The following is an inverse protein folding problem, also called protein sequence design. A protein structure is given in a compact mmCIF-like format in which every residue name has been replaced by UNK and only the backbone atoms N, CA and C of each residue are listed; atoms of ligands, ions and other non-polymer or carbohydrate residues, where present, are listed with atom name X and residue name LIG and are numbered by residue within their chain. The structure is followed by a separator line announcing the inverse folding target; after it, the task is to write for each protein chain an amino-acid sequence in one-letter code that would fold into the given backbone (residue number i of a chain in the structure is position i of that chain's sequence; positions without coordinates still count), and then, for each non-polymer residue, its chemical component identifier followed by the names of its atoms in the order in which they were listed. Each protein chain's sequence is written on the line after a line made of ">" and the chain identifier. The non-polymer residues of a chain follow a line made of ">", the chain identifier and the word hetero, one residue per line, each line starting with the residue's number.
data_IF_921233339651
#
_entry.id   IF_921233339651
#
_cell.length_a   1.000
_cell.length_b   1.000
_cell.length_c   1.000
_cell.angle_alpha   90.00
_cell.angle_beta   90.00
_cell.angle_gamma   90.00
#
_symmetry.space_group_name_H-M   'P 1'
#
loop_
_entity.id
_entity.type
_entity.pdbx_description
1 polymer ?
#
# COMPACT_ATOMS: atom_id res chain seq x y z
N UNK A 1 17.43 11.99 23.59
CA UNK A 1 18.85 11.21 23.68
C UNK A 1 18.26 9.71 23.10
N UNK A 2 17.24 9.51 23.77
CA UNK A 2 16.82 7.79 23.07
C UNK A 2 16.57 7.82 21.67
N UNK A 3 16.52 8.91 20.83
CA UNK A 3 16.14 9.14 19.82
C UNK A 3 17.76 8.76 19.06
N UNK A 4 18.73 9.27 19.61
CA UNK A 4 20.02 9.16 19.34
C UNK A 4 20.98 8.11 19.65
N UNK A 5 20.39 7.17 20.64
CA UNK A 5 21.11 5.92 20.97
C UNK A 5 21.15 4.90 20.60
N UNK A 6 19.38 4.83 20.25
CA UNK A 6 19.37 3.37 19.06
C UNK A 6 19.94 3.46 17.68
N UNK A 7 19.73 4.41 16.82
CA UNK A 7 20.72 4.96 15.76
C UNK A 7 22.63 4.53 15.74
N UNK A 8 22.75 5.40 16.67
CA UNK A 8 24.19 5.38 17.03
C UNK A 8 24.62 4.29 16.52
N UNK A 9 24.66 3.02 16.53
CA UNK A 9 25.31 1.93 15.57
C UNK A 9 25.22 1.85 14.29
N UNK A 10 24.35 2.40 13.66
CA UNK A 10 24.13 2.98 12.11
C UNK A 10 24.85 4.15 11.77
N UNK A 11 24.36 4.97 12.47
CA UNK A 11 24.81 6.75 12.37
C UNK A 11 26.03 7.50 12.35
N UNK A 12 26.54 6.84 13.86
CA UNK A 12 27.88 7.03 13.80
C UNK A 12 28.63 5.45 14.93
N UNK A 13 28.89 4.24 13.99
CA UNK A 13 29.52 3.04 14.43
C UNK A 13 30.00 3.05 16.16
N UNK A 14 31.46 3.92 15.75
CA UNK A 14 32.17 4.37 17.41
C UNK A 14 31.53 5.14 18.27
N UNK A 15 30.06 5.70 18.51
CA UNK A 15 30.02 6.35 19.22
C UNK A 15 29.84 5.73 20.67
N UNK A 16 29.19 4.48 20.56
CA UNK A 16 28.84 3.88 21.61
C UNK A 16 30.16 2.72 22.14
N UNK A 17 31.03 2.96 21.62
CA UNK A 17 32.34 1.51 21.68
C UNK A 17 33.38 1.76 23.31
N UNK A 18 33.09 2.90 23.83
CA UNK A 18 33.23 3.80 25.30
C UNK A 18 32.78 2.56 26.15
N UNK A 19 31.50 1.80 25.82
CA UNK A 19 30.95 1.09 26.48
C UNK A 19 31.14 -0.46 26.82
N UNK A 20 32.45 -0.62 25.81
CA UNK A 20 32.98 -2.17 25.80
C UNK A 20 34.43 -2.14 27.54
N UNK A 21 34.48 -0.52 27.60
CA UNK A 21 35.40 -0.54 29.13
C UNK A 21 34.59 -2.37 29.82
N UNK A 22 36.31 -2.66 30.07
CA UNK A 22 36.18 -3.56 30.54
C UNK A 22 36.40 -3.75 32.40
N UNK A 23 35.78 -4.13 33.42
CA UNK A 23 36.00 -4.39 34.72
C UNK A 23 37.17 -4.94 35.21
N UNK A 24 37.99 -4.17 35.55
CA UNK A 24 39.67 -5.12 35.41
C UNK A 24 39.46 -5.93 36.33
N UNK A 25 38.91 -5.99 37.46
CA UNK A 25 38.70 -6.92 38.67
C UNK A 25 38.26 -8.01 38.38
N UNK A 26 37.14 -7.97 38.06
CA UNK A 26 36.03 -8.92 37.51
C UNK A 26 36.28 -9.41 35.96
N UNK A 27 37.08 -9.14 35.68
CA UNK A 27 37.71 -9.53 33.85
C UNK A 27 35.97 -10.02 32.58
N UNK A 28 35.59 -8.92 33.14
CA UNK A 28 34.15 -8.87 32.41
C UNK A 28 33.78 -7.55 31.88
N UNK A 29 32.89 -6.90 30.96
CA UNK A 29 32.30 -5.49 30.63
C UNK A 29 31.35 -5.37 32.11
N UNK A 30 30.96 -4.32 32.18
CA UNK A 30 30.03 -3.81 33.23
C UNK A 30 28.66 -4.12 32.92
N UNK A 31 28.28 -4.87 33.78
CA UNK A 31 26.63 -5.55 33.52
C UNK A 31 25.79 -4.00 33.36
N UNK A 32 25.66 -3.08 34.04
CA UNK A 32 25.23 -1.87 34.13
C UNK A 32 24.89 -1.20 33.19
N UNK A 33 26.25 -1.31 32.12
CA UNK A 33 26.25 -0.85 30.24
C UNK A 33 25.35 -1.43 29.55
N UNK A 34 24.91 -2.71 29.99
CA UNK A 34 24.02 -3.63 28.92
C UNK A 34 24.99 -4.05 27.42
N UNK A 35 23.76 -3.97 26.39
CA UNK A 35 24.53 -3.86 25.39
C UNK A 35 25.18 -5.12 25.08
N UNK A 36 25.84 -5.28 23.40
CA UNK A 36 26.86 -6.50 22.91
C UNK A 36 27.28 -6.13 21.82
N UNK A 37 27.99 -7.27 21.78
CA UNK A 37 28.78 -6.81 20.24
C UNK A 37 28.17 -7.65 19.62
N UNK A 38 27.40 -7.13 18.07
CA UNK A 38 27.28 -7.88 16.55
C UNK A 38 28.18 -8.86 16.49
N UNK A 39 27.71 -9.81 15.79
CA UNK A 39 28.33 -11.02 14.70
C UNK A 39 29.07 -10.58 13.80
N UNK A 40 28.77 -9.54 13.39
CA UNK A 40 29.08 -8.90 11.64
C UNK A 40 28.98 -7.51 12.23
N UNK A 41 28.71 -6.57 12.91
CA UNK A 41 28.88 -5.82 13.60
C UNK A 41 30.10 -5.57 14.45
N UNK A 42 30.51 -4.62 14.20
CA UNK A 42 32.45 -4.93 15.09
C UNK A 42 32.02 -3.87 16.98
N UNK A 43 31.41 -2.62 16.65
CA UNK A 43 30.80 -1.82 17.47
C UNK A 43 30.05 -2.33 18.30
N UNK A 44 29.41 -1.70 19.52
CA UNK A 44 28.44 -1.88 20.62
C UNK A 44 27.03 -1.53 19.94
N UNK A 45 26.18 -2.33 20.25
CA UNK A 45 24.88 -2.31 19.85
C UNK A 45 24.24 -2.41 21.26
N UNK A 46 23.51 -1.18 21.64
CA UNK A 46 22.62 -1.03 22.47
C UNK A 46 21.32 -1.98 23.37
N UNK A 47 20.95 -2.06 24.04
CA UNK A 47 20.06 -2.54 24.76
C UNK A 47 19.24 -1.97 25.56
N UNK A 48 18.31 -2.08 26.03
CA UNK A 48 17.43 -1.22 26.80
C UNK A 48 17.90 -0.84 28.13
N UNK A 49 18.84 -1.61 28.81
CA UNK A 49 20.09 -1.36 30.13
C UNK A 49 20.39 -0.34 29.44
N UNK A 50 21.36 -0.50 28.30
CA UNK A 50 22.27 0.89 27.64
C UNK A 50 21.70 2.07 28.17
N UNK A 51 19.98 1.94 27.28
CA UNK A 51 18.95 3.40 27.45
C UNK A 51 19.05 3.54 29.16
N UNK A 52 18.82 2.89 29.95
CA UNK A 52 18.58 2.81 31.57
C UNK A 52 19.46 3.34 32.12
N UNK A 53 21.07 2.83 31.70
CA UNK A 53 22.15 3.27 31.88
C UNK A 53 22.47 4.76 31.33
N UNK A 54 22.23 5.20 30.79
CA UNK A 54 22.93 6.35 30.25
C UNK A 54 21.86 7.62 30.01
N UNK A 55 20.76 6.97 30.58
CA UNK A 55 19.13 7.92 30.78
C UNK A 55 19.62 8.04 32.55
N UNK A 56 19.91 7.03 33.42
CA UNK A 56 19.74 7.47 34.91
C UNK A 56 20.76 7.08 35.42
N UNK A 57 21.88 6.84 34.62
CA UNK A 57 23.36 6.08 36.01
C UNK A 57 23.13 5.28 36.58
N UNK A 58 23.81 5.03 38.13
CA UNK A 58 23.25 4.17 38.91
C UNK A 58 21.84 4.28 40.02
N UNK A 59 21.96 5.68 39.94
CA UNK A 59 20.67 5.89 40.65
C UNK A 59 19.03 4.87 40.15
N UNK A 60 18.47 4.00 41.52
CA UNK A 60 17.33 3.72 41.20
C UNK A 60 16.56 4.65 40.50
N UNK A 61 15.66 5.74 41.02
CA UNK A 61 14.69 6.52 40.45
C UNK A 61 14.71 6.80 39.21
N UNK A 62 16.10 7.44 38.49
CA UNK A 62 15.88 7.55 37.40
C UNK A 62 15.92 6.29 36.29
N UNK A 63 16.43 5.24 36.90
CA UNK A 63 16.46 4.20 36.27
C UNK A 63 14.87 3.32 35.77
N UNK A 64 13.78 3.81 36.58
CA UNK A 64 12.60 3.18 36.72
C UNK A 64 11.97 4.13 35.89
N UNK A 65 12.30 5.91 35.80
CA UNK A 65 11.94 6.50 34.95
C UNK A 65 12.24 5.98 33.65
N UNK A 66 13.24 5.99 33.17
CA UNK A 66 13.60 5.20 32.21
C UNK A 66 12.95 3.89 31.37
N UNK A 67 13.14 3.22 32.60
CA UNK A 67 12.03 2.02 32.28
C UNK A 67 10.67 2.48 32.25
N UNK A 68 9.72 3.43 32.64
CA UNK A 68 8.83 3.86 32.28
C UNK A 68 8.76 4.84 30.96
N UNK A 69 9.68 5.14 30.13
CA UNK A 69 9.76 5.62 28.81
C UNK A 69 10.15 4.84 28.02
N UNK A 70 10.58 3.16 27.96
CA UNK A 70 10.80 2.37 27.19
C UNK A 70 9.60 1.63 26.83
N UNK A 71 8.28 1.73 27.81
CA UNK A 71 6.76 0.78 27.72
C UNK A 71 6.58 1.18 26.31
N UNK A 72 5.69 -0.12 26.27
CA UNK A 72 4.59 0.14 24.47
C UNK A 72 3.98 1.21 24.52
N UNK A 73 3.44 1.63 25.72
CA UNK A 73 2.40 3.04 25.58
C UNK A 73 2.78 4.21 25.63
N UNK A 74 4.41 4.29 25.75
CA UNK A 74 5.14 5.44 25.24
C UNK A 74 5.25 5.73 24.34
N UNK A 75 5.35 7.43 24.15
CA UNK A 75 5.04 8.38 22.65
C UNK A 75 6.25 7.50 21.38
N UNK A 76 7.50 7.55 22.06
CA UNK A 76 8.24 7.08 20.93
C UNK A 76 7.96 5.77 20.08
N UNK A 77 7.70 4.73 21.08
CA UNK A 77 6.96 3.50 21.11
C UNK A 77 5.93 3.05 20.27
N UNK A 78 4.84 3.67 20.99
CA UNK A 78 3.10 4.05 20.23
C UNK A 78 3.67 4.80 18.96
N UNK A 79 4.50 5.77 18.79
CA UNK A 79 4.55 5.98 17.45
C UNK A 79 5.43 4.95 16.35
N UNK A 80 6.23 4.03 17.02
CA UNK A 80 7.11 2.96 16.19
C UNK A 80 8.10 3.56 15.50
N UNK A 81 8.63 4.71 16.45
CA UNK A 81 9.98 5.08 16.38
C UNK A 81 10.79 4.17 16.54
N UNK A 82 10.71 3.71 18.05
CA UNK A 82 11.61 2.78 18.84
C UNK A 82 11.56 1.76 18.87
N UNK A 83 11.95 0.16 18.73
CA UNK A 83 11.70 -0.79 18.87
C UNK A 83 12.33 -1.64 20.31
N UNK A 84 12.06 -1.92 21.63
CA UNK A 84 12.47 -2.60 22.34
C UNK A 84 12.74 -4.17 22.20
N UNK A 85 13.02 -5.17 21.23
CA UNK A 85 12.56 -6.57 21.14
C UNK A 85 12.60 -7.34 22.90
N UNK A 86 11.85 -8.44 22.91
CA UNK A 86 12.24 -9.28 24.25
C UNK A 86 13.53 -9.39 24.16
N UNK A 87 13.57 -9.53 25.64
CA UNK A 87 14.78 -10.52 25.93
C UNK A 87 14.57 -12.22 25.95
N UNK A 88 15.82 -12.88 25.78
CA UNK A 88 15.79 -13.87 25.66
C UNK A 88 15.01 -14.16 27.05
N UNK A 89 14.57 -15.69 26.90
CA UNK A 89 13.84 -16.47 28.19
C UNK A 89 14.58 -16.60 29.44
N UNK A 90 14.60 -15.54 30.48
CA UNK A 90 15.54 -15.86 31.55
C UNK A 90 16.12 -15.02 31.79
N UNK A 91 16.43 -14.03 30.68
CA UNK A 91 16.77 -12.69 30.86
C UNK A 91 15.99 -11.70 31.29
N UNK A 92 16.93 -10.36 31.99
CA UNK A 92 16.09 -9.27 32.49
C UNK A 92 15.75 -8.44 31.53
N UNK A 93 14.28 -7.92 31.71
CA UNK A 93 13.21 -7.18 30.46
C UNK A 93 14.26 -5.98 29.41
N UNK A 94 15.19 -5.40 30.11
CA UNK A 94 16.04 -4.45 29.21
C UNK A 94 17.53 -5.20 28.64
N UNK A 95 17.18 -6.42 28.97
CA UNK A 95 18.63 -7.05 27.90
C UNK A 95 18.52 -6.95 26.77
N UNK A 96 16.74 -6.92 26.23
CA UNK A 96 16.97 -7.14 24.63
C UNK A 96 16.96 -5.53 23.89
N UNK A 97 17.36 -5.98 22.72
CA UNK A 97 17.92 -5.01 21.58
C UNK A 97 16.96 -3.77 21.58
N UNK A 98 17.82 -2.74 21.51
CA UNK A 98 16.85 -1.22 21.18
C UNK A 98 17.35 -0.78 19.85
N UNK A 99 16.28 -0.86 19.28
CA UNK A 99 16.16 -0.65 17.78
C UNK A 99 15.45 0.77 17.37
N UNK A 100 16.25 1.38 16.41
CA UNK A 100 15.60 2.27 15.67
C UNK A 100 14.65 1.86 14.44
N UNK A 101 13.29 2.26 14.08
CA UNK A 101 12.64 1.63 13.41
C UNK A 101 13.48 2.10 11.85
N UNK A 102 12.92 1.53 10.65
CA UNK A 102 13.50 2.22 9.86
C UNK A 102 12.81 3.93 9.33
N UNK A 103 11.62 4.01 9.68
CA UNK A 103 10.91 5.18 9.71
C UNK A 103 12.10 6.32 10.74
N UNK A 104 12.35 5.86 12.20
CA UNK A 104 13.13 7.04 12.40
C UNK A 104 14.72 7.07 11.67
N UNK A 105 15.23 5.94 11.03
CA UNK A 105 16.70 6.08 10.38
C UNK A 105 16.25 7.35 8.73
N UNK A 106 15.00 6.93 8.36
CA UNK A 106 14.77 7.57 7.03
C UNK A 106 14.41 9.24 7.64
N UNK A 107 13.90 9.35 8.47
CA UNK A 107 13.24 10.70 9.27
C UNK A 107 15.05 11.63 9.35
N UNK A 108 15.97 10.60 10.06
CA UNK A 108 17.15 11.33 10.44
C UNK A 108 17.89 11.44 9.22
N UNK A 109 18.29 10.84 8.55
CA UNK A 109 18.68 10.77 7.21
C UNK A 109 18.54 11.52 5.50
N UNK A 110 17.43 11.21 5.59
CA UNK A 110 16.85 11.93 4.30
C UNK A 110 15.55 13.00 4.47
N UNK A 111 15.30 13.33 5.91
CA UNK A 111 14.16 14.07 6.73
C UNK A 111 12.41 13.85 5.91
N UNK A 112 12.42 12.27 5.19
CA UNK A 112 11.19 12.04 4.70
C UNK A 112 10.97 10.97 5.29
N UNK A 113 9.69 10.21 5.30
CA UNK A 113 8.88 9.04 5.60
C UNK A 113 9.52 8.02 5.14
N UNK A 114 10.34 6.96 5.69
CA UNK A 114 10.23 5.49 5.04
C UNK A 114 9.22 4.85 4.26
N UNK A 115 10.23 4.58 3.50
CA UNK A 115 9.20 3.97 1.71
C UNK A 115 10.24 2.70 2.09
N UNK A 116 9.32 0.96 2.32
CA UNK A 116 9.62 0.46 1.80
C UNK A 116 10.24 -0.32 0.87
N UNK A 117 10.92 -1.09 0.20
CA UNK A 117 11.55 -1.46 -1.10
C UNK A 117 10.43 -2.61 -1.15
N UNK A 118 9.98 -2.87 -2.32
CA UNK A 118 8.95 -4.00 -2.89
C UNK A 118 9.86 -5.62 -2.72
N UNK A 119 9.10 -6.48 -2.09
CA UNK A 119 10.20 -7.45 -1.83
C UNK A 119 8.99 -8.81 -1.32
N UNK A 120 9.86 -10.00 -0.81
CA UNK A 120 9.43 -11.11 0.13
C UNK A 120 8.93 -10.64 1.20
N UNK A 121 9.79 -10.25 1.87
CA UNK A 121 9.76 -8.87 3.32
C UNK A 121 8.70 -8.50 3.58
N UNK A 122 8.50 -7.78 2.29
CA UNK A 122 7.51 -6.71 2.11
C UNK A 122 6.34 -6.49 0.70
N UNK A 123 5.52 -7.46 0.67
CA UNK A 123 4.86 -7.66 -0.69
C UNK A 123 3.97 -6.68 -0.94
N UNK A 124 4.02 -5.52 -1.00
CA UNK A 124 3.35 -4.65 -1.12
C UNK A 124 4.26 -3.11 -1.93
N UNK A 125 3.71 -2.58 -2.85
CA UNK A 125 4.16 -1.50 -3.85
C UNK A 125 3.16 -0.64 -3.98
N UNK A 126 4.37 0.79 -3.59
CA UNK A 126 3.61 2.07 -3.67
C UNK A 126 2.99 2.62 -4.95
N UNK A 127 1.83 2.57 -5.31
CA UNK A 127 1.22 3.58 -6.46
C UNK A 127 1.67 5.10 -6.43
N UNK A 128 2.06 5.12 -8.16
CA UNK A 128 2.45 6.67 -8.43
C UNK A 128 1.46 6.73 -9.91
N UNK A 129 1.03 8.03 -9.92
CA UNK A 129 0.72 8.47 -11.02
C UNK A 129 0.92 9.73 -11.58
N UNK A 130 1.43 9.87 -12.79
CA UNK A 130 1.42 11.38 -13.47
C UNK A 130 0.33 11.59 -14.24
N UNK A 131 -0.55 11.10 -13.69
CA UNK A 131 -1.73 11.38 -14.13
C UNK A 131 -3.06 12.43 -13.21
N UNK A 132 -4.01 13.25 -13.14
CA UNK A 132 -4.49 14.31 -12.35
C UNK A 132 -5.87 13.78 -12.57
N UNK A 133 -6.94 14.27 -11.95
CA UNK A 133 -8.05 13.72 -11.62
C UNK A 133 -8.99 14.30 -13.39
N UNK A 134 -8.15 15.45 -13.67
CA UNK A 134 -8.64 15.70 -15.33
C UNK A 134 -8.93 14.92 -16.41
N UNK A 135 -7.80 13.71 -16.25
CA UNK A 135 -7.62 12.71 -16.83
C UNK A 135 -8.48 11.23 -16.51
N UNK A 136 -9.50 11.34 -15.83
CA UNK A 136 -10.37 10.47 -14.69
C UNK A 136 -11.87 10.85 -15.50
N UNK A 137 -11.90 10.12 -16.21
CA UNK A 137 -13.49 10.06 -16.80
C UNK A 137 -14.22 8.80 -16.33
N UNK A 138 -15.19 9.50 -15.09
CA UNK A 138 -16.26 8.64 -14.39
C UNK A 138 -17.88 9.37 -14.43
N UNK A 139 -18.56 8.25 -14.30
CA UNK A 139 -20.01 8.89 -14.04
C UNK A 139 -19.99 9.47 -12.98
N UNK A 140 -21.13 10.85 -12.73
CA UNK A 140 -21.12 11.53 -12.01
C UNK A 140 -21.38 10.60 -10.75
N UNK A 141 -22.41 9.66 -10.43
CA UNK A 141 -22.91 8.88 -9.20
C UNK A 141 -21.23 7.79 -8.97
N UNK A 142 -20.43 7.55 -9.70
CA UNK A 142 -19.42 7.10 -9.57
C UNK A 142 -18.41 8.29 -8.90
N UNK A 143 -17.94 9.25 -9.52
CA UNK A 143 -17.61 10.44 -8.59
C UNK A 143 -18.08 10.55 -7.04
N UNK A 144 -19.30 10.79 -7.09
CA UNK A 144 -19.58 10.82 -5.72
C UNK A 144 -19.56 10.16 -4.68
N UNK A 145 -19.36 9.01 -5.24
CA UNK A 145 -18.94 8.08 -4.34
C UNK A 145 -17.31 7.57 -3.63
N UNK A 146 -16.55 7.93 -4.97
CA UNK A 146 -15.67 8.75 -5.09
C UNK A 146 -15.04 9.85 -4.10
N UNK A 147 -15.91 10.39 -3.76
CA UNK A 147 -15.62 12.17 -3.07
C UNK A 147 -16.10 11.95 -1.67
N UNK A 148 -17.09 10.67 -1.49
CA UNK A 148 -17.43 10.81 0.28
C UNK A 148 -16.26 9.45 0.46
N UNK A 149 -15.43 8.76 -0.20
CA UNK A 149 -14.38 7.83 0.38
C UNK A 149 -13.00 8.63 0.56
N UNK A 150 -12.75 9.82 -0.39
CA UNK A 150 -11.48 10.65 -0.44
C UNK A 150 -12.08 11.95 0.89
N UNK A 151 -13.08 12.06 0.98
CA UNK A 151 -13.44 12.86 2.48
C UNK A 151 -13.09 12.11 3.76
N UNK A 152 -13.66 10.53 3.76
CA UNK A 152 -13.41 9.70 5.02
C UNK A 152 -11.73 9.88 4.94
N UNK A 153 -11.12 9.53 4.29
CA UNK A 153 -9.25 9.37 4.07
C UNK A 153 -8.57 10.25 4.53
N UNK A 154 -9.43 11.53 4.50
CA UNK A 154 -8.75 12.91 4.81
C UNK A 154 -9.00 13.31 6.15
N UNK A 155 -10.16 13.53 6.36
CA UNK A 155 -11.29 13.82 7.94
C UNK A 155 -11.60 13.14 8.40
N UNK A 156 -11.73 11.89 8.34
CA UNK A 156 -12.64 10.33 9.12
C UNK A 156 -12.35 10.68 10.35
N UNK A 157 -11.35 11.07 10.73
CA UNK A 157 -10.55 11.20 12.53
C UNK A 157 -11.71 12.19 13.40
N UNK A 158 -11.66 13.58 12.47
CA UNK A 158 -12.12 14.54 12.89
C UNK A 158 -13.51 14.42 12.73
N UNK A 159 -14.33 13.47 11.82
CA UNK A 159 -15.68 13.29 11.78
C UNK A 159 -16.55 12.32 12.75
N UNK A 160 -15.24 11.74 13.30
CA UNK A 160 -15.57 10.30 14.40
C UNK A 160 -16.05 11.44 15.31
N UNK A 161 -14.76 12.33 15.93
CA UNK A 161 -14.71 12.74 17.43
C UNK A 161 -15.98 14.03 17.13
N UNK A 162 -15.90 14.83 16.10
CA UNK A 162 -16.77 15.88 15.72
C UNK A 162 -18.40 15.92 15.95
N UNK A 163 -19.02 13.92 15.30
CA UNK A 163 -20.15 13.99 15.65
C UNK A 163 -20.34 12.61 16.59
N UNK A 164 -19.48 12.61 17.55
CA UNK A 164 -19.29 11.80 19.02
C UNK A 164 -19.77 10.14 18.52
N UNK A 165 -18.80 9.84 17.03
CA UNK A 165 -19.28 8.42 16.45
C UNK A 165 -18.53 7.54 16.83
N UNK A 166 -17.15 8.16 17.93
CA UNK A 166 -15.89 6.79 18.29
C UNK A 166 -16.40 5.98 18.74
N UNK A 167 -17.48 5.47 19.53
CA UNK A 167 -18.15 4.40 20.59
C UNK A 167 -18.74 3.49 19.43
N UNK A 168 -19.29 3.80 18.88
CA UNK A 168 -20.43 3.32 17.59
C UNK A 168 -19.63 2.62 16.39
N UNK A 169 -19.14 3.50 15.98
CA UNK A 169 -18.04 3.61 14.41
C UNK A 169 -16.73 3.02 14.25
N UNK A 170 -16.21 1.75 14.06
CA UNK A 170 -14.99 1.19 13.98
C UNK A 170 -14.23 2.66 12.73
N UNK A 171 -13.19 2.75 13.23
CA UNK A 171 -12.43 4.09 11.88
C UNK A 171 -11.80 3.25 10.88
N UNK A 172 -11.86 2.50 10.37
CA UNK A 172 -11.55 1.70 9.63
C UNK A 172 -12.29 1.86 7.94
N UNK A 173 -12.04 2.27 7.06
CA UNK A 173 -12.84 2.42 6.09
C UNK A 173 -12.57 1.68 4.57
N UNK A 174 -13.40 0.32 4.57
CA UNK A 174 -13.24 -0.63 3.47
C UNK A 174 -14.17 -0.30 2.16
N UNK A 175 -13.84 -0.30 1.01
CA UNK A 175 -14.12 0.23 -0.12
C UNK A 175 -14.06 -0.78 -1.61
N UNK A 176 -14.99 -1.59 -1.87
CA UNK A 176 -14.83 -2.73 -3.12
C UNK A 176 -15.00 -1.54 -4.49
N UNK A 177 -14.16 -1.44 -5.26
CA UNK A 177 -14.06 -1.15 -6.74
C UNK A 177 -14.25 -2.35 -7.54
N UNK A 178 -15.57 -1.89 -8.34
CA UNK A 178 -15.96 -3.48 -9.33
C UNK A 178 -16.58 -2.68 -10.29
N UNK A 179 -16.09 -4.01 -11.65
CA UNK A 179 -16.70 -3.66 -12.99
C UNK A 179 -15.74 -3.95 -14.04
N UNK A 180 -15.84 -3.42 -14.97
CA UNK A 180 -14.83 -4.45 -16.16
C UNK A 180 -13.85 -3.61 -15.67
N UNK A 181 -12.19 -4.48 -16.84
CA UNK A 181 -11.00 -4.33 -16.26
C UNK A 181 -10.43 -3.25 -17.47
N UNK A 182 -9.96 -1.72 -17.10
CA UNK A 182 -9.64 -0.75 -17.90
C UNK A 182 -10.52 0.33 -17.67
N UNK A 183 -11.77 0.55 -16.54
CA UNK A 183 -12.48 1.54 -16.26
C UNK A 183 -11.46 2.32 -15.35
N UNK A 184 -10.35 2.35 -14.60
CA UNK A 184 -10.36 3.76 -13.76
C UNK A 184 -10.15 2.97 -12.30
N UNK A 185 -10.42 2.07 -12.05
CA UNK A 185 -10.07 1.62 -10.62
C UNK A 185 -9.01 1.89 -10.24
N UNK A 186 -7.84 1.29 -10.40
CA UNK A 186 -6.73 1.61 -10.03
C UNK A 186 -5.63 2.95 -10.09
N UNK A 187 -6.20 3.76 -11.19
CA UNK A 187 -6.09 4.97 -11.34
C UNK A 187 -6.80 6.13 -9.67
N UNK A 188 -8.27 5.72 -9.81
CA UNK A 188 -8.96 6.57 -9.08
C UNK A 188 -8.06 5.95 -7.84
N UNK A 189 -8.16 4.78 -6.67
CA UNK A 189 -7.33 4.48 -5.99
C UNK A 189 -6.47 5.67 -5.69
N UNK A 190 -5.16 6.21 -6.09
CA UNK A 190 -4.15 6.70 -6.67
C UNK A 190 -4.17 7.62 -7.04
N UNK A 191 -5.09 8.74 -7.52
CA UNK A 191 -6.10 10.15 -6.96
C UNK A 191 -6.45 9.99 -5.70
N UNK A 192 -6.99 9.33 -5.34
CA UNK A 192 -7.38 9.75 -3.62
C UNK A 192 -6.76 9.78 -2.85
N UNK A 193 -5.62 8.85 -2.87
CA UNK A 193 -4.31 9.27 -2.21
C UNK A 193 -3.38 10.02 -2.41
N UNK A 194 -3.44 10.51 -3.49
CA UNK A 194 -2.63 11.78 -4.01
C UNK A 194 -3.79 13.01 -3.13
N UNK A 195 -4.76 12.80 -4.00
CA UNK A 195 -5.78 13.90 -3.26
C UNK A 195 -6.01 14.69 -1.55
N UNK A 196 -5.52 13.66 -0.80
CA UNK A 196 -5.66 13.13 0.22
C UNK A 196 -4.19 13.48 1.07
N UNK A 197 -3.05 13.40 0.48
CA UNK A 197 -1.55 13.65 0.83
C UNK A 197 -1.04 12.37 1.65
N UNK A 198 -1.86 10.84 0.60
CA UNK A 198 -1.64 9.62 1.80
C UNK A 198 -0.83 8.75 0.77
N UNK A 199 0.15 7.87 0.79
CA UNK A 199 0.70 7.32 -0.15
C UNK A 199 -0.43 5.64 0.06
N UNK A 200 -0.51 5.50 -1.89
CA UNK A 200 -1.33 4.32 -1.87
C UNK A 200 -0.45 3.27 -2.04
N UNK A 201 -0.71 1.80 -1.39
CA UNK A 201 0.17 0.76 -1.47
C UNK A 201 -0.31 -0.21 -2.08
N UNK A 202 -0.15 -0.67 -3.28
CA UNK A 202 -0.67 -2.23 -3.84
C UNK A 202 0.14 -3.25 -3.48
N UNK A 203 -0.91 -4.35 -2.72
CA UNK A 203 -0.61 -5.45 -2.31
C UNK A 203 -0.32 -6.53 -3.40
N UNK A 204 0.46 -6.99 -3.37
CA UNK A 204 0.92 -8.13 -4.44
C UNK A 204 0.68 -9.42 -3.85
N UNK A 205 -0.70 -10.07 -3.88
CA UNK A 205 -1.78 -11.13 -3.69
C UNK A 205 -0.82 -12.57 -4.17
N UNK A 206 -0.39 -12.27 -5.07
CA UNK A 206 0.49 -13.29 -5.62
C UNK A 206 2.21 -13.96 -4.73
N UNK A 207 2.20 -12.95 -4.09
CA UNK A 207 3.66 -13.21 -3.17
C UNK A 207 3.34 -13.75 -1.83
N UNK A 208 1.92 -13.05 -1.37
CA UNK A 208 1.08 -13.96 -0.28
C UNK A 208 0.77 -14.72 -0.19
N UNK A 209 0.41 -15.35 -1.42
CA UNK A 209 -0.07 -17.02 -1.57
C UNK A 209 2.01 -18.07 -1.80
N UNK A 210 2.23 -18.07 -0.83
CA UNK A 210 3.62 -18.14 -0.93
C UNK A 210 3.64 -19.93 -0.19
N UNK A 211 4.79 -20.73 -1.15
CA UNK A 211 4.76 -22.34 -0.57
C UNK A 211 5.49 -22.05 1.18
N UNK A 212 5.18 -20.86 2.19
CA UNK A 212 5.85 -21.32 3.29
C UNK A 212 5.04 -20.91 4.72
N UNK A 213 4.20 -21.55 5.35
CA UNK A 213 3.19 -21.48 6.37
C UNK A 213 4.03 -20.68 7.51
N UNK A 214 3.48 -19.58 7.61
CA UNK A 214 3.69 -18.05 8.33
C UNK A 214 4.80 -17.33 8.39
N UNK A 215 5.49 -17.43 7.68
CA UNK A 215 6.02 -16.10 6.49
C UNK A 215 5.19 -15.03 6.30
N UNK A 216 4.18 -15.57 5.31
CA UNK A 216 2.99 -15.29 4.77
C UNK A 216 2.63 -14.30 5.72
N UNK A 217 1.93 -15.05 7.05
CA UNK A 217 1.35 -13.73 7.61
C UNK A 217 2.15 -13.06 8.88
N UNK A 218 3.35 -13.21 7.90
CA UNK A 218 4.14 -12.22 9.29
C UNK A 218 4.36 -10.97 8.03
N UNK A 219 4.58 -11.46 7.07
CA UNK A 219 5.03 -10.35 5.83
C UNK A 219 4.14 -9.44 5.66
N UNK A 220 2.69 -10.13 5.83
CA UNK A 220 0.82 -9.06 5.84
C UNK A 220 1.00 -8.82 7.00
N UNK A 221 1.15 -9.09 8.00
CA UNK A 221 1.35 -8.46 9.14
C UNK A 221 1.61 -7.53 9.63
N UNK A 222 3.00 -7.14 8.70
CA UNK A 222 4.28 -5.99 8.89
C UNK A 222 3.59 -4.66 7.93
N UNK A 223 2.88 -5.09 6.78
CA UNK A 223 2.04 -4.22 5.77
C UNK A 223 1.30 -3.43 6.17
N UNK A 224 -0.06 -4.57 7.62
CA UNK A 224 -0.93 -3.93 7.92
C UNK A 224 -0.36 -2.86 8.72
N UNK A 225 0.57 -3.16 9.92
CA UNK A 225 1.24 -2.80 11.18
C UNK A 225 1.80 -1.17 10.16
N UNK A 226 2.59 -1.32 9.61
CA UNK A 226 3.35 -0.34 8.77
C UNK A 226 1.83 0.84 8.38
N UNK A 227 1.38 0.38 7.35
CA UNK A 227 0.12 1.18 6.61
C UNK A 227 -0.53 1.57 8.04
N UNK A 228 -0.96 1.30 9.06
CA UNK A 228 -1.53 1.88 10.47
C UNK A 228 -1.12 2.77 11.11
N UNK A 229 0.58 2.90 11.36
CA UNK A 229 1.25 3.88 11.68
C UNK A 229 1.54 5.33 10.86
N UNK A 230 1.88 4.25 9.67
CA UNK A 230 1.75 5.88 8.36
C UNK A 230 0.26 6.56 7.79
N UNK A 231 -0.81 5.57 8.09
CA UNK A 231 -1.60 5.81 7.77
C UNK A 231 -2.09 5.88 5.79
N UNK A 232 -1.30 4.69 5.35
CA UNK A 232 -1.59 4.56 4.17
C UNK A 232 -3.22 3.87 3.63
N UNK A 233 -3.57 4.27 2.59
CA UNK A 233 -3.69 3.37 1.92
C UNK A 233 -3.42 2.32 1.42
N UNK A 234 -4.48 0.99 1.66
CA UNK A 234 -4.34 -0.36 1.00
C UNK A 234 -4.95 -0.88 0.16
N UNK A 235 -4.39 -1.08 -1.29
CA UNK A 235 -5.14 -1.16 -2.09
C UNK A 235 -4.65 -2.66 -3.02
N UNK A 236 -5.60 -3.57 -3.12
CA UNK A 236 -6.02 -4.79 -3.20
C UNK A 236 -6.32 -4.82 -4.74
N UNK A 237 -5.24 -5.20 -5.79
CA UNK A 237 -6.28 -5.47 -7.38
C UNK A 237 -6.29 -7.13 -7.26
N UNK A 238 -7.13 -7.26 -8.11
CA UNK A 238 -7.43 -8.84 -8.56
C UNK A 238 -7.67 -9.58 -7.29
N UNK A 239 -8.74 -8.65 -6.75
CA UNK A 239 -9.40 -9.53 -4.99
C UNK A 239 -10.47 -10.39 -5.79
N UNK A 240 -10.79 -11.18 -7.18
CA UNK A 240 -11.21 -11.72 -6.98
C UNK A 240 -11.15 -13.07 -6.73
N UNK A 241 -9.58 -13.24 -6.41
CA UNK A 241 -8.81 -14.66 -5.83
C UNK A 241 -9.46 -14.60 -4.28
N UNK A 242 -9.74 -13.86 -3.69
CA UNK A 242 -10.58 -13.58 -2.18
C UNK A 242 -11.71 -14.38 -2.13
N UNK A 243 -12.24 -13.78 -3.64
CA UNK A 243 -14.11 -14.16 -3.01
C UNK A 243 -14.22 -15.28 -4.18
N UNK A 244 -13.36 -16.37 -4.37
CA UNK A 244 -13.64 -17.56 -5.04
C UNK A 244 -14.12 -18.26 -4.29
N UNK A 245 -15.79 -18.74 -4.60
CA UNK A 245 -16.06 -20.11 -4.44
C UNK A 245 -14.98 -21.07 -3.46
N UNK A 246 -15.39 -21.08 -2.08
CA UNK A 246 -14.68 -22.13 -1.32
C UNK A 246 -14.73 -23.69 -2.12
N UNK A 247 -13.17 -23.74 -2.65
CA UNK A 247 -13.46 -25.23 -3.74
C UNK A 247 -13.63 -26.35 -2.27
N UNK A 248 -14.73 -27.34 -2.47
CA UNK A 248 -14.53 -28.04 -1.92
C UNK A 248 -13.20 -28.53 -1.77
N UNK A 249 -12.36 -28.71 -0.35
CA UNK A 249 -11.21 -29.14 -0.23
C UNK A 249 -10.73 -30.36 -0.40
N UNK A 250 -10.01 -30.34 -1.80
CA UNK A 250 -9.72 -31.79 -2.51
C UNK A 250 -8.28 -32.43 -1.90
N UNK A 251 -7.61 -31.22 -1.65
CA UNK A 251 -5.92 -31.21 -1.30
C UNK A 251 -5.73 -30.48 -0.06
N UNK A 252 -4.61 -30.90 0.66
CA UNK A 252 -4.21 -30.06 2.01
C UNK A 252 -3.52 -28.91 1.83
N UNK A 253 -2.86 -28.40 -0.18
CA UNK A 253 -2.82 -27.04 -0.25
C UNK A 253 -3.98 -26.08 -0.46
N UNK A 254 -5.35 -26.87 -0.81
CA UNK A 254 -6.50 -25.99 -0.86
C UNK A 254 -7.31 -25.78 0.63
N UNK A 255 -6.67 -26.25 1.46
CA UNK A 255 -6.70 -26.00 3.33
C UNK A 255 -6.09 -24.71 3.34
N UNK A 256 -5.08 -24.60 3.34
CA UNK A 256 -3.94 -23.50 3.07
C UNK A 256 -4.07 -22.35 2.81
N UNK A 257 -4.33 -22.25 1.54
CA UNK A 257 -4.99 -21.26 0.54
C UNK A 257 -6.21 -20.71 1.83
N UNK A 258 -7.10 -20.87 1.68
CA UNK A 258 -8.09 -21.21 2.26
C UNK A 258 -7.84 -20.06 3.72
N UNK A 259 -7.48 -20.89 4.48
CA UNK A 259 -6.41 -20.34 5.83
C UNK A 259 -5.95 -19.04 5.54
N UNK A 260 -5.50 -18.84 4.24
CA UNK A 260 -4.67 -17.39 4.54
C UNK A 260 -5.30 -16.56 4.13
N UNK A 261 -6.30 -16.75 2.98
CA UNK A 261 -7.97 -15.95 2.93
C UNK A 261 -8.65 -15.52 3.90
N UNK A 262 -8.85 -16.41 4.72
CA UNK A 262 -9.57 -15.86 5.81
C UNK A 262 -8.87 -15.11 6.84
N UNK A 263 -7.55 -15.56 7.29
CA UNK A 263 -6.38 -14.45 7.82
C UNK A 263 -6.37 -13.34 7.58
N UNK A 264 -6.15 -13.28 5.88
CA UNK A 264 -6.52 -11.75 4.84
C UNK A 264 -7.34 -10.60 5.20
N UNK A 265 -8.66 -11.80 5.59
CA UNK A 265 -10.14 -10.90 5.57
C UNK A 265 -10.21 -10.65 6.81
N UNK A 266 -9.93 -11.38 7.29
CA UNK A 266 -9.60 -10.70 9.00
C UNK A 266 -9.27 -9.39 9.70
N UNK A 267 -7.85 -9.45 8.46
CA UNK A 267 -7.20 -8.37 8.70
C UNK A 267 -7.33 -7.11 8.26
N UNK A 268 -8.10 -7.32 7.13
CA UNK A 268 -8.72 -6.14 6.75
C UNK A 268 -10.12 -5.58 7.17
N UNK A 269 -10.66 -6.38 7.73
CA UNK A 269 -11.72 -6.18 8.80
C UNK A 269 -11.35 -5.35 10.11
N UNK A 270 -10.27 -5.70 10.61
CA UNK A 270 -9.89 -5.00 11.71
C UNK A 270 -9.10 -4.21 11.45
N UNK A 271 -8.53 -3.62 10.62
CA UNK A 271 -8.04 -2.54 9.88
C UNK A 271 -8.15 -1.20 10.31
N UNK A 272 -7.16 -0.22 10.89
CA UNK A 272 -8.52 1.26 11.13
C UNK A 272 -8.14 1.68 10.45
N UNK A 273 -7.16 1.63 9.20
CA UNK A 273 -6.82 2.78 7.87
C UNK A 273 -7.63 2.53 7.08
N UNK A 274 -8.11 2.69 5.60
CA UNK A 274 -8.49 2.60 4.28
C UNK A 274 -8.06 1.69 3.40
N UNK A 275 -8.91 0.74 3.36
CA UNK A 275 -8.37 -0.09 2.71
C UNK A 275 -9.96 -0.06 1.19
N UNK A 276 -8.89 -0.40 -0.11
CA UNK A 276 -9.91 -0.18 -1.64
C UNK A 276 -9.22 -1.68 -2.04
N UNK A 277 -10.44 -2.49 -2.40
CA UNK A 277 -10.43 -3.75 -2.77
C UNK A 277 -10.96 -3.53 -4.29
N UNK A 278 -9.99 -4.17 -5.45
CA UNK A 278 -10.72 -4.05 -6.65
C UNK A 278 -10.68 -5.30 -7.69
N UNK A 279 -12.01 -5.31 -8.09
CA UNK A 279 -12.64 -6.57 -8.76
C UNK A 279 -13.05 -6.50 -10.16
N UNK A 280 -12.76 -7.28 -11.23
CA UNK A 280 -13.23 -7.56 -12.08
C UNK A 280 -14.68 -8.67 -12.42
N UNK A 281 -14.98 -9.03 -11.84
CA UNK A 281 -16.11 -9.65 -11.19
C UNK A 281 -17.40 -9.37 -10.13
N UNK A 282 -18.29 -8.96 -10.42
CA UNK A 282 -19.62 -9.02 -9.49
C UNK A 282 -19.80 -10.22 -9.05
N UNK A 283 -20.00 -11.13 -9.90
CA UNK A 283 -20.68 -12.53 -9.28
C UNK A 283 -20.14 -13.38 -8.43
N UNK A 284 -18.80 -13.15 -8.33
CA UNK A 284 -18.32 -13.98 -7.25
C UNK A 284 -18.23 -13.46 -5.86
N UNK A 285 -19.30 -12.19 -5.62
CA UNK A 285 -19.01 -11.55 -4.28
C UNK A 285 -20.31 -12.00 -3.43
N UNK A 286 -19.88 -12.80 -2.79
CA UNK A 286 -20.60 -13.32 -1.53
C UNK A 286 -21.49 -12.11 -0.56
N UNK A 287 -23.05 -11.88 -0.21
CA UNK A 287 -23.96 -11.26 0.23
C UNK A 287 -23.25 -11.16 1.36
N UNK A 288 -22.49 -12.32 2.39
CA UNK A 288 -22.28 -11.94 3.65
C UNK A 288 -20.64 -11.51 3.70
N UNK A 289 -19.92 -11.27 2.92
CA UNK A 289 -18.96 -10.58 2.49
C UNK A 289 -18.97 -8.91 1.72
N UNK A 290 -19.93 -8.47 1.00
CA UNK A 290 -20.88 -7.59 0.68
C UNK A 290 -20.94 -6.26 1.62
N UNK A 291 -21.57 -7.26 3.03
CA UNK A 291 -21.70 -6.17 3.82
C UNK A 291 -21.04 -5.79 5.22
N UNK A 292 -19.71 -6.08 4.49
CA UNK A 292 -18.37 -5.73 5.75
C UNK A 292 -18.40 -4.26 4.82
N UNK A 293 -18.38 -4.47 3.78
CA UNK A 293 -17.66 -2.96 3.09
C UNK A 293 -18.83 -1.58 3.52
N UNK A 294 -18.08 -0.35 3.20
CA UNK A 294 -18.94 0.80 3.59
C UNK A 294 -19.26 1.35 2.16
N UNK A 295 -18.53 1.09 1.41
CA UNK A 295 -18.77 1.65 0.00
C UNK A 295 -18.52 0.10 -1.28
N UNK A 296 -19.34 0.00 -1.69
CA UNK A 296 -19.03 -0.67 -3.06
C UNK A 296 -19.27 0.33 -4.43
N UNK A 297 -18.68 1.11 -5.18
CA UNK A 297 -18.42 1.55 -6.39
C UNK A 297 -18.28 0.77 -7.60
N UNK A 298 -19.30 0.68 -8.72
CA UNK A 298 -19.31 0.13 -9.74
C UNK A 298 -18.58 1.22 -11.05
N UNK A 299 -17.79 0.32 -11.42
CA UNK A 299 -17.13 1.30 -12.39
C UNK A 299 -17.95 0.50 -13.75
N UNK A 300 -18.42 1.37 -14.35
CA UNK A 300 -19.21 1.02 -15.71
C UNK A 300 -18.18 1.13 -17.11
N UNK A 301 -18.47 0.45 -17.94
CA UNK A 301 -17.89 1.13 -19.02
C UNK A 301 -18.06 2.69 -19.80
N UNK A 302 -17.42 3.15 -19.91
CA UNK A 302 -17.94 4.47 -20.71
C UNK A 302 -18.91 4.66 -21.36
N UNK A 303 -19.72 5.96 -21.41
CA UNK A 303 -20.51 6.48 -22.75
C UNK A 303 -19.99 6.72 -23.84
N UNK A 304 -20.90 7.16 -24.97
CA UNK A 304 -20.26 7.48 -26.14
C UNK A 304 -19.77 8.82 -25.35
N UNK A 305 -19.97 9.64 -24.65
CA UNK A 305 -19.69 11.13 -24.14
C UNK A 305 -18.25 10.75 -23.56
N UNK A 306 -18.52 9.99 -22.47
CA UNK A 306 -16.78 9.67 -21.89
C UNK A 306 -16.37 9.16 -22.42
N UNK A 307 -16.23 8.39 -23.41
CA UNK A 307 -15.23 8.09 -24.42
C UNK A 307 -14.83 8.63 -25.54
N UNK A 308 -15.36 9.65 -26.36
CA UNK A 308 -14.80 11.02 -26.73
C UNK A 308 -14.21 11.68 -26.16
N UNK A 309 -14.38 12.04 -24.41
CA UNK A 309 -13.38 12.89 -23.41
C UNK A 309 -12.33 11.95 -23.49
N UNK A 310 -12.23 10.46 -23.53
CA UNK A 310 -11.05 9.45 -22.85
C UNK A 310 -10.03 9.84 -24.58
N UNK A 311 -10.82 10.13 -25.17
CA UNK A 311 -10.13 9.99 -26.85
C UNK A 311 -9.21 11.39 -27.07
N UNK A 312 -10.37 12.56 -26.59
CA UNK A 312 -9.66 13.59 -26.93
C UNK A 312 -8.48 13.94 -25.67
N UNK A 313 -8.56 13.59 -24.40
CA UNK A 313 -7.57 13.48 -23.36
C UNK A 313 -6.10 12.77 -23.46
N UNK A 314 -6.34 11.68 -24.23
CA UNK A 314 -5.29 10.56 -24.47
C UNK A 314 -4.10 11.44 -25.37
N UNK A 315 -4.81 12.02 -26.49
CA UNK A 315 -4.25 12.87 -27.50
C UNK A 315 -4.55 14.30 -27.20
N UNK A 316 -3.96 15.24 -26.64
CA UNK A 316 -4.95 16.10 -26.77
C UNK A 316 -4.00 17.21 -27.67
N UNK A 317 -3.01 17.52 -28.66
CA UNK A 317 -2.74 17.86 -29.59
C UNK A 317 -3.89 17.48 -30.64
N UNK A 318 -4.78 18.49 -31.17
CA UNK A 318 -5.58 18.64 -32.19
C UNK A 318 -4.37 17.85 -33.69
N UNK A 319 -3.47 18.15 -33.75
CA UNK A 319 -2.27 18.49 -35.08
C UNK A 319 -2.00 16.97 -35.01
N UNK A 320 -2.04 16.22 -34.34
CA UNK A 320 -1.82 14.75 -34.30
C UNK A 320 -2.58 13.70 -34.86
N UNK A 321 -4.15 13.86 -35.03
CA UNK A 321 -5.36 13.64 -35.76
C UNK A 321 -5.37 14.07 -37.13
N UNK A 322 -5.24 12.91 -37.69
CA UNK A 322 -5.08 13.19 -39.36
C UNK A 322 -6.61 13.39 -39.79
N UNK A 323 -6.66 14.06 -41.09
CA UNK A 323 -8.32 14.86 -41.24
C UNK A 323 -9.01 13.79 -41.49
N UNK A 324 -8.97 12.08 -41.57
CA UNK A 324 -9.97 10.97 -41.75
C UNK A 324 -10.38 10.39 -40.60
N UNK A 325 -9.64 11.37 -39.46
CA UNK A 325 -10.08 10.85 -38.22
C UNK A 325 -11.44 11.49 -37.38
N UNK A 326 -12.56 10.57 -37.61
CA UNK A 326 -13.99 10.85 -36.51
C UNK A 326 -13.58 10.48 -35.46
N UNK A 327 -13.41 11.15 -34.67
CA UNK A 327 -13.45 10.80 -32.83
C UNK A 327 -15.22 10.33 -32.59
N UNK A 328 -15.69 11.36 -32.74
CA UNK A 328 -17.23 10.96 -32.24
C UNK A 328 -17.50 9.68 -32.35
N UNK A 329 -17.39 9.60 -33.86
CA UNK A 329 -17.93 8.17 -35.03
C UNK A 329 -17.20 7.12 -34.31
N UNK A 330 -16.42 7.49 -34.09
CA UNK A 330 -15.32 6.20 -33.01
C UNK A 330 -16.05 5.66 -31.58
N UNK A 331 -16.23 6.86 -31.00
CA UNK A 331 -16.64 6.93 -29.79
C UNK A 331 -18.58 6.27 -29.60
N UNK A 332 -18.80 6.22 -30.70
CA UNK A 332 -20.00 6.21 -30.59
C UNK A 332 -20.24 4.70 -31.14
N UNK A 333 -19.59 4.08 -32.09
CA UNK A 333 -19.96 3.11 -32.61
C UNK A 333 -19.17 1.88 -31.96
N UNK A 334 -17.79 2.66 -30.84
CA UNK A 334 -16.82 1.05 -30.37
C UNK A 334 -16.82 0.96 -28.91
N UNK A 335 -17.90 0.68 -27.87
CA UNK A 335 -18.00 0.90 -26.70
C UNK A 335 -16.40 -0.09 -26.13
N UNK A 336 -15.59 0.86 -25.52
CA UNK A 336 -14.29 0.36 -25.21
C UNK A 336 -14.14 1.52 -23.96
N UNK A 337 -13.40 0.19 -22.91
CA UNK A 337 -13.15 0.87 -21.70
C UNK A 337 -11.74 2.12 -21.92
N UNK A 338 -11.41 2.82 -20.78
CA UNK A 338 -10.54 3.96 -21.05
C UNK A 338 -8.85 2.93 -21.12
N UNK A 339 -8.70 2.16 -20.79
CA UNK A 339 -7.52 1.30 -20.91
C UNK A 339 -7.42 0.67 -22.10
N UNK A 340 -8.37 0.28 -22.62
CA UNK A 340 -8.67 0.13 -24.53
C UNK A 340 -8.21 0.85 -25.21
N UNK A 341 -9.20 2.29 -25.05
CA UNK A 341 -9.19 3.39 -25.40
C UNK A 341 -7.28 3.69 -25.89
N UNK A 342 -6.50 3.61 -24.53
CA UNK A 342 -5.27 4.27 -24.77
C UNK A 342 -4.26 2.97 -25.01
N UNK A 343 -4.68 1.85 -25.18
CA UNK A 343 -3.81 0.62 -25.98
C UNK A 343 -4.59 0.80 -27.75
N UNK A 344 -5.65 1.34 -27.97
CA UNK A 344 -5.84 1.83 -29.45
C UNK A 344 -4.77 2.86 -29.91
N UNK A 345 -4.75 3.63 -29.29
CA UNK A 345 -3.64 4.88 -29.39
C UNK A 345 -2.37 4.68 -29.27
N UNK A 346 -2.01 4.32 -28.52
CA UNK A 346 -0.27 3.32 -28.77
C UNK A 346 -0.42 2.47 -29.77
N UNK A 347 -0.99 1.96 -30.61
CA UNK A 347 -0.99 0.82 -31.16
C UNK A 347 -1.04 1.53 -32.88
N UNK A 348 -1.70 2.30 -32.79
CA UNK A 348 -2.09 3.38 -34.32
C UNK A 348 -0.69 4.57 -34.05
N UNK A 349 -0.46 4.96 -32.44
CA UNK A 349 1.04 5.76 -33.02
C UNK A 349 2.30 5.38 -33.38
N UNK A 350 2.34 3.75 -32.80
CA UNK A 350 3.10 2.71 -33.02
C UNK A 350 3.55 2.74 -34.68
N UNK A 351 2.43 2.53 -35.26
CA UNK A 351 1.53 1.84 -36.51
C UNK A 351 2.13 3.09 -37.40
N UNK A 352 1.57 4.48 -37.32
CA UNK A 352 2.30 5.99 -37.97
C UNK A 352 3.65 5.67 -37.75
N UNK A 353 4.17 6.03 -36.81
CA UNK A 353 5.89 6.25 -36.43
C UNK A 353 6.40 5.24 -37.62
N UNK A 354 6.63 3.89 -37.60
CA UNK A 354 6.96 3.07 -38.48
C UNK A 354 6.95 3.61 -39.92
N UNK A 355 5.59 4.17 -40.13
CA UNK A 355 5.39 4.83 -41.54
C UNK A 355 5.85 5.75 -42.11
N UNK A 356 6.56 6.40 -40.76
CA UNK A 356 7.28 7.95 -40.76
C UNK A 356 6.43 9.25 -40.76
N UNK A 357 5.02 9.06 -40.45
CA UNK A 357 4.07 9.96 -40.16
C UNK A 357 4.08 10.17 -38.86
N UNK A 358 3.49 11.58 -38.23
CA UNK A 358 3.46 12.31 -37.45
C UNK A 358 2.09 12.29 -37.23
N UNK A 359 1.12 11.90 -38.02
CA UNK A 359 -0.81 11.97 -37.81
C UNK A 359 -0.94 10.34 -37.31
N UNK A 360 -2.00 10.32 -36.50
CA UNK A 360 -2.66 8.95 -36.64
C UNK A 360 -3.79 9.25 -37.67
N UNK A 361 -3.77 7.81 -38.64
CA UNK A 361 -4.74 8.23 -39.48
C UNK A 361 -5.98 6.71 -39.29
N UNK A 362 -7.45 7.43 -39.71
CA UNK A 362 -8.42 6.69 -39.00
C UNK A 362 -8.29 5.20 -39.95
N UNK A 363 -7.15 4.83 -40.51
CA UNK A 363 -6.85 3.16 -40.83
C UNK A 363 -6.40 2.55 -39.45
N UNK A 364 -4.78 3.04 -38.73
CA UNK A 364 -4.22 2.96 -37.93
C UNK A 364 -5.13 3.09 -36.43
N UNK A 365 -6.06 3.31 -36.00
CA UNK A 365 -7.42 3.45 -34.93
C UNK A 365 -8.45 2.66 -35.32
N UNK A 366 -8.60 2.14 -36.86
CA UNK A 366 -9.32 0.83 -36.92
C UNK A 366 -8.90 -0.13 -36.67
N UNK A 367 -7.68 -0.23 -37.37
CA UNK A 367 -6.44 -1.44 -36.51
C UNK A 367 -6.57 -2.09 -35.34
N UNK A 368 -6.39 -0.56 -34.43
CA UNK A 368 -6.27 -0.56 -33.18
C UNK A 368 -7.49 -1.45 -32.35
N UNK A 369 -8.34 -0.79 -32.28
CA UNK A 369 -9.78 -1.31 -32.41
C UNK A 369 -10.14 -2.53 -32.59
N UNK A 370 -9.64 -3.02 -33.92
CA UNK A 370 -10.52 -4.13 -34.31
C UNK A 370 -9.31 -5.40 -33.74
N UNK A 371 -8.03 -4.85 -33.11
CA UNK A 371 -7.25 -5.78 -32.15
C UNK A 371 -7.74 -5.94 -31.03
N UNK A 372 -8.26 -4.62 -29.77
CA UNK A 372 -9.06 -4.93 -29.10
C UNK A 372 -10.25 -5.47 -28.52
N UNK A 373 -10.69 -5.45 -29.20
CA UNK A 373 -12.10 -6.07 -29.64
C UNK A 373 -11.74 -7.34 -29.93
N UNK A 374 -10.49 -8.21 -30.54
CA UNK A 374 -10.25 -9.31 -31.09
C UNK A 374 -9.50 -10.22 -28.94
N UNK A 375 -9.22 -9.83 -28.38
CA UNK A 375 -8.80 -9.57 -27.00
C UNK A 375 -9.88 -10.02 -26.53
N UNK A 376 -10.77 -8.88 -26.37
CA UNK A 376 -12.42 -9.74 -25.51
C UNK A 376 -13.21 -10.76 -26.46
N UNK A 377 -12.75 -11.16 -27.04
CA UNK A 377 -13.42 -12.22 -27.96
C UNK A 377 -14.47 -11.84 -29.07
N UNK A 378 -14.99 -10.48 -29.08
CA UNK A 378 -15.85 -9.87 -29.92
C UNK A 378 -14.85 -9.02 -31.31
N UNK A 379 -16.07 -9.42 -32.46
CA UNK A 379 -15.70 -8.87 -33.83
C UNK A 379 -15.87 -7.73 -33.87
N UNK A 380 -15.06 -6.77 -34.90
CA UNK A 380 -15.67 -5.42 -34.98
C UNK A 380 -17.24 -5.47 -36.14
N UNK A 381 -18.39 -4.67 -35.68
CA UNK A 381 -19.41 -4.30 -35.98
C UNK A 381 -18.76 -3.48 -37.43
N UNK A 382 -18.88 -3.87 -38.76
CA UNK A 382 -18.96 -2.32 -39.73
C UNK A 382 -19.86 -1.36 -39.89
N UNK A 383 -19.49 -0.11 -39.50
CA UNK A 383 -20.27 0.69 -39.51
C UNK A 383 -20.69 0.74 -41.40
N UNK A 384 -22.36 0.80 -41.03
CA UNK A 384 -22.88 0.64 -42.14
C UNK A 384 -22.83 2.04 -42.66
#
# INVERSE_FOLDING_TARGET
>A
MLLMLAPAPTLRPQLLDLLFVRNTNLDRGFTEFGGWKGKVHGGFLPSGETAAFVLGGEALWPRFEALRRLRADQPLRRAGLLLLEAAEPGEPLLSGPLLPSPELLARLTTGGPHRPDHGPGFPARRLESTLGWDDLVLAPEVMDEVQAILAWVRDGAALLRDWQLERAVKPGWRSLFHGPPGTGKTLTATLIGQAAAVDVYRVDLSLIVSKYIGETEKNLAAVFDQAEHQGWILFFDEADALFGKRTATSSSNDRFANQEVSYLLQRVEDFAGSVILASNLKANIDEAFARRFQSMVYFPLPDAAQRLQLWRGLLPDPGRWGPDVDLPALAEVHELSGGAIANVVRHAAVGAHRAGRRQLGGADLRRGVARELRKEGRTMQEAA
#
